data_IF_063045114931
#
_entry.id   IF_063045114931
#
_cell.length_a   1.000
_cell.length_b   1.000
_cell.length_c   1.000
_cell.angle_alpha   90.00
_cell.angle_beta   90.00
_cell.angle_gamma   90.00
#
_symmetry.space_group_name_H-M   'P 1'
#
loop_
_entity.id
_entity.type
_entity.pdbx_description
1 polymer ?
#
# COMPACT_ATOMS: atom_id res chain seq x y z
N UNK A 1 -19.41 -10.02 -15.99
CA UNK A 1 -19.96 -11.08 -15.92
C UNK A 1 -21.11 -10.74 -16.93
N UNK A 2 -22.34 -10.15 -16.22
CA UNK A 2 -23.89 -10.06 -16.78
C UNK A 2 -23.84 -9.75 -18.25
N UNK A 3 -23.42 -8.54 -18.58
CA UNK A 3 -23.13 -8.22 -20.32
C UNK A 3 -22.40 -9.35 -20.92
N UNK A 4 -21.14 -10.36 -20.69
CA UNK A 4 -21.19 -11.12 -21.25
C UNK A 4 -21.83 -12.60 -21.62
N UNK A 5 -22.86 -12.84 -19.87
CA UNK A 5 -24.25 -13.98 -20.43
C UNK A 5 -24.87 -13.03 -21.05
N UNK A 6 -25.40 -12.18 -21.17
CA UNK A 6 -26.35 -11.20 -22.16
C UNK A 6 -26.04 -11.81 -23.31
N UNK A 7 -24.74 -10.63 -24.55
CA UNK A 7 -24.30 -10.89 -25.21
C UNK A 7 -24.26 -12.71 -25.32
N UNK A 8 -23.78 -13.58 -24.78
CA UNK A 8 -24.06 -14.65 -25.56
C UNK A 8 -25.01 -15.78 -25.47
N UNK A 9 -26.08 -15.57 -24.73
CA UNK A 9 -27.22 -15.76 -24.87
C UNK A 9 -28.38 -15.09 -26.07
N UNK A 10 -28.18 -13.28 -26.17
CA UNK A 10 -28.35 -13.12 -27.59
C UNK A 10 -28.05 -13.83 -28.71
N UNK A 11 -26.74 -14.12 -29.15
CA UNK A 11 -25.92 -14.41 -29.74
C UNK A 11 -26.47 -15.74 -29.80
N UNK A 12 -27.18 -17.11 -29.15
CA UNK A 12 -27.87 -18.17 -29.03
C UNK A 12 -29.09 -18.20 -29.92
N UNK A 13 -29.65 -17.05 -29.23
CA UNK A 13 -31.37 -16.59 -29.75
C UNK A 13 -31.27 -16.33 -31.02
N UNK A 14 -29.97 -15.70 -32.13
CA UNK A 14 -29.95 -15.29 -33.06
C UNK A 14 -29.41 -16.59 -34.07
N UNK A 15 -28.53 -17.78 -33.26
CA UNK A 15 -27.93 -18.63 -34.80
C UNK A 15 -27.87 -19.58 -34.12
N UNK A 16 -28.28 -20.24 -32.91
CA UNK A 16 -28.66 -21.33 -32.44
C UNK A 16 -30.45 -21.68 -32.23
N UNK A 17 -31.12 -21.73 -33.23
CA UNK A 17 -32.61 -22.27 -33.39
C UNK A 17 -32.82 -23.63 -32.59
N UNK A 18 -33.50 -23.86 -31.81
CA UNK A 18 -33.60 -25.68 -31.53
C UNK A 18 -33.58 -26.04 -29.79
N UNK A 19 -33.64 -26.93 -29.83
CA UNK A 19 -33.91 -27.61 -28.16
C UNK A 19 -31.89 -27.71 -27.48
N UNK A 20 -31.14 -27.51 -28.36
CA UNK A 20 -29.67 -27.22 -28.50
C UNK A 20 -29.38 -25.80 -28.09
N UNK A 21 -30.19 -25.26 -28.41
CA UNK A 21 -29.89 -24.01 -28.16
C UNK A 21 -30.69 -23.39 -27.21
N UNK A 22 -32.06 -23.62 -26.38
CA UNK A 22 -31.87 -23.70 -25.25
C UNK A 22 -31.66 -24.50 -24.11
N UNK A 23 -30.95 -25.63 -24.14
CA UNK A 23 -30.20 -25.99 -23.26
C UNK A 23 -29.10 -25.26 -22.82
N UNK A 24 -28.60 -24.49 -24.02
CA UNK A 24 -27.34 -24.08 -23.78
C UNK A 24 -27.28 -22.75 -23.07
N UNK A 25 -28.58 -22.16 -23.24
CA UNK A 25 -29.01 -20.64 -22.44
C UNK A 25 -28.87 -21.26 -20.76
N UNK A 26 -29.82 -22.37 -21.05
CA UNK A 26 -30.00 -22.65 -19.64
C UNK A 26 -28.37 -22.74 -18.68
N UNK A 27 -27.46 -23.88 -19.42
CA UNK A 27 -26.86 -24.16 -19.06
C UNK A 27 -26.10 -22.42 -18.53
N UNK A 28 -26.00 -21.59 -19.80
CA UNK A 28 -25.23 -20.07 -19.13
C UNK A 28 -25.61 -19.25 -17.92
N UNK A 29 -26.87 -19.47 -18.25
CA UNK A 29 -27.98 -18.83 -17.12
C UNK A 29 -27.37 -19.59 -15.49
N UNK A 30 -27.54 -20.87 -15.46
CA UNK A 30 -26.54 -21.65 -14.26
C UNK A 30 -25.24 -21.31 -14.15
N UNK A 31 -24.50 -21.48 -15.08
CA UNK A 31 -23.05 -21.31 -14.81
C UNK A 31 -22.95 -19.53 -14.35
N UNK A 32 -23.86 -18.84 -15.13
CA UNK A 32 -23.90 -17.62 -14.52
C UNK A 32 -24.31 -16.77 -12.96
N UNK A 33 -25.00 -18.04 -12.70
CA UNK A 33 -25.50 -18.11 -11.59
C UNK A 33 -24.73 -18.27 -10.16
N UNK A 34 -23.93 -20.04 -10.50
CA UNK A 34 -23.20 -20.90 -9.68
C UNK A 34 -21.71 -19.36 -9.71
N UNK A 35 -21.47 -18.98 -10.55
CA UNK A 35 -20.17 -18.22 -10.27
C UNK A 35 -20.38 -16.85 -9.24
N UNK A 36 -21.44 -16.34 -10.04
CA UNK A 36 -21.67 -14.97 -9.21
C UNK A 36 -21.83 -15.67 -7.63
N UNK A 37 -22.55 -16.95 -7.13
CA UNK A 37 -22.12 -17.37 -6.20
C UNK A 37 -21.13 -18.17 -5.36
N UNK A 38 -20.16 -18.16 -6.08
CA UNK A 38 -18.73 -18.64 -5.75
C UNK A 38 -18.05 -16.75 -5.44
N UNK A 39 -17.68 -16.41 -6.66
CA UNK A 39 -17.45 -14.69 -6.54
C UNK A 39 -18.12 -14.12 -5.24
N UNK A 40 -19.00 -14.07 -4.63
CA UNK A 40 -19.87 -13.68 -3.26
C UNK A 40 -19.55 -14.15 -2.21
N UNK A 41 -19.28 -15.69 -2.34
CA UNK A 41 -19.84 -16.50 -0.98
C UNK A 41 -17.96 -16.63 -0.53
N UNK A 42 -17.03 -17.20 -1.80
CA UNK A 42 -15.68 -17.89 -2.16
C UNK A 42 -14.75 -16.96 -1.68
N UNK A 43 -14.60 -15.70 -2.77
CA UNK A 43 -13.56 -15.64 -3.52
C UNK A 43 -13.41 -14.25 -3.04
N UNK A 44 -14.31 -12.74 -3.32
CA UNK A 44 -14.11 -11.69 -3.33
C UNK A 44 -15.30 -11.19 -2.33
N UNK A 45 -16.26 -11.72 -1.93
CA UNK A 45 -17.13 -11.18 -0.56
C UNK A 45 -17.65 -10.14 -0.85
N UNK A 46 -17.59 -9.68 -2.00
CA UNK A 46 -18.65 -8.14 -2.67
C UNK A 46 -20.23 -8.06 -2.71
N UNK A 47 -20.85 -6.78 -2.40
CA UNK A 47 -22.32 -7.09 -3.20
C UNK A 47 -22.62 -7.39 -4.45
N UNK A 48 -23.95 -7.99 -4.26
CA UNK A 48 -24.16 -8.48 -6.07
C UNK A 48 -23.91 -7.28 -6.77
N UNK A 49 -24.76 -5.80 -6.39
CA UNK A 49 -24.26 -4.94 -6.77
C UNK A 49 -22.86 -4.89 -7.51
N UNK A 50 -21.87 -4.92 -7.08
CA UNK A 50 -20.57 -4.85 -6.95
C UNK A 50 -19.81 -6.09 -8.15
N UNK A 51 -20.37 -6.97 -7.79
CA UNK A 51 -19.91 -8.98 -8.49
C UNK A 51 -21.26 -8.52 -9.87
N UNK A 52 -21.96 -7.86 -10.21
CA UNK A 52 -22.77 -8.09 -11.63
C UNK A 52 -22.19 -6.80 -12.26
N UNK A 53 -22.09 -5.71 -11.56
CA UNK A 53 -21.97 -4.19 -12.45
C UNK A 53 -20.27 -3.93 -12.42
N UNK A 54 -19.29 -4.77 -11.92
CA UNK A 54 -17.91 -4.22 -11.53
C UNK A 54 -17.09 -5.29 -13.28
N UNK A 55 -16.37 -4.88 -14.03
CA UNK A 55 -16.24 -3.33 -14.42
C UNK A 55 -16.51 -2.57 -15.32
N UNK A 56 -18.00 -2.46 -15.32
CA UNK A 56 -18.94 -1.47 -15.97
C UNK A 56 -18.23 0.12 -16.01
N UNK A 57 -18.24 0.64 -16.69
CA UNK A 57 -17.34 1.64 -17.10
C UNK A 57 -17.77 2.79 -15.77
N UNK A 58 -17.98 2.43 -14.67
CA UNK A 58 -18.07 2.87 -13.94
C UNK A 58 -16.50 3.48 -12.88
N UNK A 59 -15.25 3.04 -13.77
CA UNK A 59 -14.19 3.38 -13.31
C UNK A 59 -14.12 4.89 -13.91
N UNK A 60 -13.64 5.74 -13.38
CA UNK A 60 -13.89 7.07 -13.86
C UNK A 60 -12.86 7.69 -14.68
N UNK A 61 -12.30 6.56 -15.75
CA UNK A 61 -11.00 6.50 -16.32
C UNK A 61 -11.10 6.21 -17.55
N UNK A 62 -11.40 7.41 -18.76
CA UNK A 62 -11.23 7.51 -19.95
C UNK A 62 -10.64 6.25 -21.17
N UNK A 63 -9.71 5.69 -20.83
CA UNK A 63 -8.86 4.53 -21.26
C UNK A 63 -9.61 3.19 -21.09
N UNK A 64 -10.18 3.49 -19.81
CA UNK A 64 -10.90 1.74 -19.55
C UNK A 64 -12.12 2.00 -20.08
N UNK A 65 -12.87 2.95 -19.92
CA UNK A 65 -14.51 3.21 -20.81
C UNK A 65 -14.10 2.78 -22.47
N UNK A 66 -13.40 3.35 -23.08
CA UNK A 66 -13.10 3.14 -24.74
C UNK A 66 -12.44 1.75 -24.60
N UNK A 67 -11.64 1.22 -24.10
CA UNK A 67 -11.38 -0.34 -24.18
C UNK A 67 -12.68 -1.21 -24.08
N UNK A 68 -13.41 -1.28 -22.76
CA UNK A 68 -14.27 -1.70 -22.71
C UNK A 68 -15.69 -1.42 -23.97
N UNK A 69 -15.83 -0.16 -24.44
CA UNK A 69 -16.84 -0.28 -25.52
C UNK A 69 -16.07 -0.39 -26.50
N UNK A 70 -14.77 -0.92 -27.28
CA UNK A 70 -13.92 -1.43 -28.35
C UNK A 70 -14.42 -3.29 -27.67
N UNK A 71 -14.44 -3.38 -26.99
CA UNK A 71 -14.48 -4.73 -26.56
C UNK A 71 -15.76 -5.29 -26.65
N UNK A 72 -17.01 -4.77 -26.31
CA UNK A 72 -17.76 -4.97 -26.44
C UNK A 72 -18.57 -5.08 -28.10
N UNK A 73 -17.99 -3.56 -28.51
CA UNK A 73 -18.62 -3.62 -29.74
C UNK A 73 -17.74 -4.72 -31.03
N UNK A 74 -16.35 -5.41 -30.53
CA UNK A 74 -15.59 -6.17 -31.07
C UNK A 74 -16.58 -8.02 -31.09
N UNK A 75 -17.24 -8.00 -29.69
CA UNK A 75 -17.73 -9.09 -29.50
C UNK A 75 -19.39 -9.22 -29.84
N UNK A 76 -20.16 -7.89 -30.10
CA UNK A 76 -21.06 -7.71 -31.38
C UNK A 76 -20.78 -8.27 -32.35
N UNK A 77 -19.90 -7.02 -33.00
CA UNK A 77 -19.27 -7.13 -34.80
C UNK A 77 -18.71 -8.34 -34.78
N UNK A 78 -18.05 -9.35 -34.23
CA UNK A 78 -17.26 -10.40 -34.95
C UNK A 78 -18.20 -11.40 -35.24
N UNK A 79 -19.25 -11.94 -34.77
CA UNK A 79 -19.99 -13.17 -35.40
C UNK A 79 -21.21 -12.63 -36.60
N UNK A 80 -21.17 -11.25 -36.42
CA UNK A 80 -21.62 -10.65 -37.82
C UNK A 80 -21.04 -10.82 -38.69
N UNK A 81 -19.91 -10.47 -38.55
CA UNK A 81 -18.57 -10.83 -39.53
C UNK A 81 -18.96 -12.16 -40.35
N UNK A 82 -18.32 -12.81 -39.44
CA UNK A 82 -18.39 -14.88 -39.64
C UNK A 82 -19.55 -14.78 -40.28
N UNK A 83 -20.33 -14.46 -40.34
CA UNK A 83 -21.86 -14.31 -41.26
C UNK A 83 -22.33 -13.99 -42.43
N UNK A 84 -21.68 -12.44 -42.59
CA UNK A 84 -21.34 -11.70 -43.66
C UNK A 84 -20.51 -12.46 -44.55
N UNK A 85 -19.44 -13.46 -43.99
CA UNK A 85 -18.53 -14.15 -44.85
C UNK A 85 -18.75 -15.86 -45.67
N UNK A 86 -19.80 -16.15 -44.60
CA UNK A 86 -20.58 -17.23 -44.40
C UNK A 86 -21.61 -17.34 -46.05
N UNK A 87 -22.18 -16.17 -46.60
CA UNK A 87 -22.84 -15.57 -47.77
C UNK A 87 -21.98 -15.90 -49.30
N UNK A 88 -20.26 -16.14 -49.04
CA UNK A 88 -19.96 -15.99 -49.96
C UNK A 88 -19.51 -17.43 -50.60
N UNK A 89 -19.70 -18.39 -51.25
CA UNK A 89 -19.18 -19.83 -51.47
C UNK A 89 -17.81 -20.20 -51.40
N UNK A 90 -17.24 -19.04 -52.15
CA UNK A 90 -15.73 -19.71 -52.02
C UNK A 90 -15.19 -19.74 -50.34
N UNK A 91 -15.47 -18.99 -49.46
CA UNK A 91 -14.72 -18.82 -47.97
C UNK A 91 -15.77 -19.87 -46.90
N UNK A 92 -16.13 -20.96 -47.87
CA UNK A 92 -16.77 -21.81 -46.51
C UNK A 92 -16.28 -23.03 -46.80
N UNK A 93 -15.19 -23.33 -47.32
CA UNK A 93 -13.61 -24.18 -46.91
C UNK A 93 -12.87 -23.46 -45.81
N UNK A 94 -12.72 -22.40 -45.87
CA UNK A 94 -11.78 -22.05 -44.88
C UNK A 94 -12.15 -21.12 -43.34
N UNK A 95 -13.58 -21.54 -43.14
CA UNK A 95 -14.05 -21.09 -41.74
C UNK A 95 -13.19 -21.35 -40.72
N UNK A 96 -12.91 -22.57 -40.52
CA UNK A 96 -11.99 -22.97 -39.36
C UNK A 96 -10.67 -22.06 -39.28
N UNK A 97 -9.93 -22.00 -40.39
CA UNK A 97 -8.78 -21.07 -40.27
C UNK A 97 -9.06 -19.83 -40.43
N UNK A 98 -10.43 -19.18 -40.65
CA UNK A 98 -10.35 -18.05 -40.17
C UNK A 98 -10.87 -17.54 -39.28
N UNK A 99 -11.49 -18.37 -38.53
CA UNK A 99 -12.30 -18.49 -36.95
C UNK A 99 -10.48 -18.02 -36.24
N UNK A 100 -9.85 -19.06 -36.58
CA UNK A 100 -8.28 -19.40 -35.29
C UNK A 100 -7.92 -18.19 -35.65
N UNK A 101 -7.60 -17.59 -37.11
CA UNK A 101 -6.97 -16.59 -37.36
C UNK A 101 -7.55 -15.02 -37.08
N UNK A 102 -8.55 -14.78 -36.34
CA UNK A 102 -9.39 -13.92 -35.40
C UNK A 102 -8.88 -13.90 -34.52
N UNK A 103 -9.39 -15.35 -33.37
CA UNK A 103 -9.00 -15.38 -32.63
C UNK A 103 -7.59 -15.41 -31.98
N UNK A 104 -6.87 -15.27 -32.97
CA UNK A 104 -5.08 -15.05 -32.82
C UNK A 104 -5.16 -13.51 -32.91
N UNK A 105 -5.82 -13.03 -33.94
CA UNK A 105 -5.54 -11.25 -33.84
C UNK A 105 -6.15 -10.59 -33.12
N UNK A 106 -7.39 -11.40 -32.21
CA UNK A 106 -7.74 -11.19 -30.66
C UNK A 106 -6.48 -11.38 -29.68
N UNK A 107 -6.09 -12.42 -29.38
CA UNK A 107 -5.06 -12.50 -28.46
C UNK A 107 -3.92 -11.60 -28.57
N UNK A 108 -3.86 -11.57 -29.52
CA UNK A 108 -2.32 -10.86 -30.36
C UNK A 108 -2.42 -8.79 -29.63
N UNK A 109 -3.99 -8.69 -30.04
CA UNK A 109 -4.65 -7.54 -29.90
C UNK A 109 -4.65 -7.28 -28.27
N UNK A 110 -4.74 -8.11 -27.32
CA UNK A 110 -5.19 -8.30 -25.98
C UNK A 110 -3.93 -8.48 -25.24
N UNK A 111 -2.67 -9.02 -25.78
CA UNK A 111 -1.32 -8.93 -25.56
C UNK A 111 -0.78 -7.66 -25.79
N UNK A 112 -1.07 -7.09 -26.99
CA UNK A 112 -0.30 -5.92 -27.33
C UNK A 112 -0.73 -4.88 -26.15
N UNK A 113 -2.09 -5.05 -26.08
CA UNK A 113 -2.74 -3.73 -24.98
C UNK A 113 -2.56 -3.92 -23.59
N UNK A 114 -2.09 -5.13 -23.03
CA UNK A 114 -1.67 -6.06 -21.37
C UNK A 114 -0.26 -4.82 -21.58
N UNK A 115 0.73 -5.41 -22.72
CA UNK A 115 1.95 -4.76 -22.62
C UNK A 115 1.97 -2.80 -22.80
N UNK A 116 1.37 -2.90 -23.70
CA UNK A 116 1.04 -1.48 -24.00
C UNK A 116 0.63 -0.15 -22.94
N UNK A 117 -0.52 -0.85 -22.02
CA UNK A 117 -0.98 -0.04 -20.86
C UNK A 117 -0.35 -0.68 -19.63
N UNK A 118 0.74 -1.58 -19.31
CA UNK A 118 1.70 -1.82 -18.70
C UNK A 118 2.18 -0.49 -17.68
N UNK A 119 1.50 0.08 -16.25
CA UNK A 119 2.23 0.72 -15.79
C UNK A 119 3.36 0.00 -14.45
N UNK A 120 4.50 0.24 -14.82
CA UNK A 120 5.32 -0.71 -13.98
C UNK A 120 5.35 0.38 -12.93
N UNK A 121 5.29 1.21 -12.68
CA UNK A 121 5.14 2.30 -11.26
C UNK A 121 3.87 1.38 -10.58
N UNK A 122 2.79 1.37 -11.17
CA UNK A 122 1.42 0.37 -10.43
C UNK A 122 2.02 -0.85 -10.35
N UNK A 123 2.50 -1.56 -10.38
CA UNK A 123 2.90 -3.02 -10.52
C UNK A 123 3.73 -2.75 -9.50
N UNK A 124 4.70 -2.41 -9.09
CA UNK A 124 6.08 -1.57 -7.93
C UNK A 124 4.87 -1.60 -6.62
N UNK A 125 3.77 -1.19 -6.83
CA UNK A 125 3.45 -0.42 -5.58
C UNK A 125 2.29 -1.54 -4.98
N UNK A 126 1.75 -2.04 -6.30
CA UNK A 126 0.72 -3.41 -5.96
C UNK A 126 1.62 -4.64 -4.91
N UNK A 127 2.87 -4.66 -5.91
CA UNK A 127 4.28 -5.60 -5.33
C UNK A 127 4.72 -4.96 -3.59
N UNK A 128 4.34 -3.63 -3.28
CA UNK A 128 4.84 -3.22 -2.03
C UNK A 128 3.28 -3.55 -1.08
N UNK A 129 2.60 -3.23 -1.82
CA UNK A 129 1.08 -3.23 -0.64
C UNK A 129 0.91 -5.08 -0.48
N UNK A 130 1.35 -5.87 -1.19
CA UNK A 130 0.81 -7.31 -1.34
C UNK A 130 1.95 -7.85 -0.01
N UNK A 131 3.37 -7.06 0.09
CA UNK A 131 4.29 -6.88 1.31
C UNK A 131 4.00 -6.63 2.47
N UNK A 132 3.59 -5.65 2.21
CA UNK A 132 3.10 -4.77 3.38
C UNK A 132 1.51 -5.87 4.00
N UNK A 133 -0.06 -5.88 3.69
CA UNK A 133 -0.65 -6.26 3.84
C UNK A 133 -0.07 -8.21 4.41
N UNK A 134 0.69 -8.17 4.14
CA UNK A 134 1.41 -9.76 4.43
C UNK A 134 2.14 -9.42 5.51
N UNK A 135 2.28 -8.16 5.96
CA UNK A 135 3.12 -8.27 7.39
C UNK A 135 4.59 -8.72 7.14
N UNK A 136 5.03 -8.66 5.74
CA UNK A 136 6.38 -8.85 5.72
C UNK A 136 7.35 -7.30 5.83
N UNK A 137 7.51 -7.08 6.55
CA UNK A 137 8.17 -5.42 6.89
C UNK A 137 9.54 -5.28 6.23
N UNK A 138 10.30 -6.39 6.53
CA UNK A 138 12.09 -6.28 5.75
C UNK A 138 11.58 -6.76 4.55
N UNK A 139 10.99 -7.53 3.75
CA UNK A 139 10.74 -7.81 2.24
C UNK A 139 10.31 -6.47 2.04
N UNK A 140 9.58 -5.78 2.13
CA UNK A 140 8.89 -4.73 1.88
C UNK A 140 9.64 -3.38 1.59
N UNK A 141 10.53 -3.45 2.67
CA UNK A 141 12.26 -2.34 2.52
C UNK A 141 13.01 -2.52 1.65
N UNK A 142 13.48 -3.97 1.71
CA UNK A 142 14.35 -4.17 0.74
C UNK A 142 13.66 -4.59 -1.07
N UNK A 143 12.49 -4.60 -0.85
CA UNK A 143 11.82 -4.29 -2.22
C UNK A 143 11.73 -2.94 -2.77
N UNK A 144 11.25 -2.20 -2.23
CA UNK A 144 11.44 -1.02 -1.95
C UNK A 144 12.54 0.04 -3.02
N UNK A 145 13.25 -0.44 -2.26
CA UNK A 145 14.96 -0.10 -2.23
C UNK A 145 15.92 -0.62 -3.38
N UNK A 146 14.94 -1.59 -3.36
CA UNK A 146 15.73 -2.19 -5.50
C UNK A 146 14.55 -1.81 -6.26
N UNK A 147 13.63 -1.79 -6.30
CA UNK A 147 12.28 -1.12 -7.16
C UNK A 147 11.44 0.22 -7.04
N UNK A 148 12.44 1.35 -6.56
CA UNK A 148 11.61 2.45 -6.07
C UNK A 148 10.85 2.70 -6.68
N UNK A 149 9.36 3.55 -6.31
CA UNK A 149 8.53 4.25 -7.15
C UNK A 149 8.53 5.54 -6.85
N UNK A 150 7.70 6.26 -7.79
CA UNK A 150 7.23 7.73 -7.77
C UNK A 150 6.24 7.82 -7.52
N UNK A 151 5.87 7.38 -6.44
CA UNK A 151 4.36 7.42 -5.88
C UNK A 151 3.83 7.81 -4.47
N UNK A 152 3.27 8.47 -3.63
CA UNK A 152 2.88 8.70 -2.66
C UNK A 152 2.84 7.54 -1.63
N UNK A 153 2.16 6.87 -1.87
CA UNK A 153 1.55 5.66 -1.39
C UNK A 153 2.62 4.86 -1.33
N UNK A 154 3.72 4.37 -2.35
CA UNK A 154 4.58 3.97 -2.36
C UNK A 154 5.93 4.32 -1.38
N UNK A 155 6.38 5.82 -1.27
CA UNK A 155 6.79 5.96 0.05
C UNK A 155 6.32 6.00 0.90
N UNK A 156 4.97 6.06 1.61
CA UNK A 156 4.14 5.98 2.72
C UNK A 156 4.71 4.44 3.31
N UNK A 157 4.24 3.77 2.13
CA UNK A 157 4.75 1.75 2.65
C UNK A 157 5.89 1.91 3.05
N UNK A 158 6.94 2.64 2.30
CA UNK A 158 8.57 2.36 2.86
C UNK A 158 8.66 2.93 3.96
N UNK A 159 8.05 3.89 4.28
CA UNK A 159 8.33 4.69 5.84
C UNK A 159 7.38 3.96 6.56
N UNK A 160 6.46 3.25 6.62
CA UNK A 160 5.87 2.55 7.36
C UNK A 160 6.20 1.13 7.78
N UNK A 161 6.86 0.34 6.88
CA UNK A 161 7.60 -0.86 6.50
C UNK A 161 8.85 -0.20 7.30
N UNK A 162 10.01 0.45 7.59
CA UNK A 162 10.94 0.86 7.78
C UNK A 162 10.70 0.94 9.45
N UNK A 163 9.06 1.65 9.63
CA UNK A 163 8.80 2.13 10.99
C UNK A 163 8.52 0.18 11.89
N UNK A 164 7.70 -0.42 11.44
CA UNK A 164 7.62 -1.70 11.59
C UNK A 164 8.45 -2.61 11.95
N UNK A 165 9.86 -2.39 11.44
CA UNK A 165 10.84 -2.94 11.34
C UNK A 165 11.86 -2.53 12.39
N UNK A 166 11.46 -1.20 12.79
CA UNK A 166 12.54 -0.70 13.97
C UNK A 166 13.78 0.23 13.21
N UNK A 167 13.45 0.56 11.41
CA UNK A 167 14.77 1.31 10.92
C UNK A 167 14.58 2.34 10.44
N UNK A 168 13.63 3.22 10.69
CA UNK A 168 13.14 4.42 10.15
C UNK A 168 14.32 5.49 9.93
N UNK A 169 14.74 5.84 11.36
CA UNK A 169 15.79 6.71 11.41
C UNK A 169 16.63 6.23 11.24
N UNK A 170 17.29 5.03 10.40
CA UNK A 170 18.20 4.38 9.93
C UNK A 170 18.55 4.29 8.55
N UNK A 171 17.05 4.22 7.81
CA UNK A 171 17.11 4.10 6.65
C UNK A 171 16.42 5.04 5.88
N UNK A 172 15.79 5.64 6.60
CA UNK A 172 14.31 7.23 5.79
C UNK A 172 15.18 7.09 4.45
N UNK A 173 16.31 7.91 4.52
CA UNK A 173 16.67 8.37 2.79
C UNK A 173 17.53 7.25 2.02
N UNK A 174 17.62 5.94 2.53
CA UNK A 174 18.11 5.03 1.40
C UNK A 174 16.82 4.70 0.48
N UNK A 175 16.07 5.67 0.92
CA UNK A 175 14.89 5.55 -0.51
C UNK A 175 14.40 6.88 -0.71
N UNK A 176 13.82 7.03 -1.79
CA UNK A 176 13.55 8.39 -1.93
C UNK A 176 12.39 8.96 -1.19
N UNK A 177 12.65 10.18 -1.06
CA UNK A 177 11.65 11.30 -0.46
C UNK A 177 11.15 12.06 -0.78
N UNK A 178 11.01 12.50 -1.99
CA UNK A 178 10.33 13.39 -2.91
C UNK A 178 9.08 13.79 -2.36
N UNK A 179 8.54 13.69 -1.79
CA UNK A 179 7.01 13.90 -1.15
C UNK A 179 7.26 14.45 -0.06
N UNK A 180 8.36 14.56 0.83
CA UNK A 180 8.62 14.62 2.07
C UNK A 180 7.86 14.27 3.19
N UNK A 181 7.13 14.87 4.09
CA UNK A 181 6.31 15.08 5.29
C UNK A 181 5.19 14.35 4.88
N UNK A 182 4.65 14.61 3.90
CA UNK A 182 3.30 13.80 3.04
C UNK A 182 3.29 12.41 2.99
N UNK A 183 4.96 11.73 3.14
CA UNK A 183 4.59 10.14 2.86
C UNK A 183 5.17 9.68 4.09
N UNK A 184 4.96 10.55 5.11
CA UNK A 184 5.38 9.99 6.17
C UNK A 184 3.47 9.50 7.04
N UNK A 185 2.98 10.45 6.93
CA UNK A 185 1.20 10.80 7.17
C UNK A 185 0.66 10.73 6.16
N UNK A 186 -0.31 10.59 5.35
CA UNK A 186 -1.64 10.56 4.53
C UNK A 186 -2.16 11.33 5.07
N UNK A 187 -2.72 12.40 4.13
CA UNK A 187 -3.62 13.39 4.32
C UNK A 187 -5.43 12.66 4.38
N UNK A 188 -6.37 13.12 5.08
CA UNK A 188 -7.83 12.55 5.05
C UNK A 188 -8.45 13.09 3.73
N UNK A 189 -8.62 12.30 2.64
CA UNK A 189 -9.20 12.08 1.80
C UNK A 189 -9.33 10.74 1.28
N UNK A 190 -10.77 11.26 0.21
CA UNK A 190 -10.94 9.70 -0.57
C UNK A 190 -10.05 8.82 -1.33
N UNK A 191 -9.06 9.41 -1.62
CA UNK A 191 -8.16 9.65 -2.64
C UNK A 191 -6.85 8.58 -1.30
N UNK A 192 -7.08 9.02 0.05
CA UNK A 192 -5.77 7.44 1.03
C UNK A 192 -6.44 7.08 1.50
N UNK A 193 -7.72 6.98 1.78
CA UNK A 193 -8.70 6.11 3.07
C UNK A 193 -8.35 4.97 2.97
N UNK A 194 -7.90 4.18 1.66
CA UNK A 194 -7.23 2.62 1.76
C UNK A 194 -6.28 2.22 2.46
N UNK A 195 -4.99 3.46 2.90
CA UNK A 195 -3.76 2.99 3.11
C UNK A 195 -3.69 4.26 4.33
N UNK A 196 -4.57 5.25 5.06
CA UNK A 196 -3.79 6.27 5.94
C UNK A 196 -3.73 5.78 7.12
N UNK A 197 -4.65 4.47 7.69
CA UNK A 197 -4.92 4.07 8.92
C UNK A 197 -3.38 3.45 9.23
N UNK A 198 -2.50 2.73 8.42
CA UNK A 198 -1.19 2.00 8.67
C UNK A 198 -0.24 2.83 9.87
N UNK A 199 -0.38 4.48 9.42
CA UNK A 199 0.76 5.25 10.51
C UNK A 199 -0.23 5.57 11.48
N UNK A 200 -1.09 5.40 11.75
CA UNK A 200 -1.62 5.38 13.30
C UNK A 200 -2.10 4.09 14.21
N UNK A 201 -2.35 2.79 12.89
CA UNK A 201 -1.83 1.66 13.89
C UNK A 201 0.07 1.69 14.13
N UNK A 202 0.78 1.96 13.34
CA UNK A 202 1.97 2.12 13.67
C UNK A 202 2.09 2.52 14.90
N UNK A 203 2.02 4.02 15.07
CA UNK A 203 2.69 4.62 16.21
C UNK A 203 1.41 4.28 17.21
N UNK A 204 0.78 3.21 17.22
CA UNK A 204 -0.25 2.96 18.55
C UNK A 204 -1.47 3.78 18.80
N UNK A 205 -1.35 4.71 17.83
CA UNK A 205 -2.87 5.47 17.79
C UNK A 205 -4.58 4.24 17.33
N UNK A 206 -4.59 3.03 18.24
CA UNK A 206 -4.91 2.00 17.72
C UNK A 206 -6.89 2.83 17.05
N UNK A 207 -7.66 3.16 18.06
CA UNK A 207 -8.41 4.14 17.95
C UNK A 207 -8.70 4.81 16.50
N UNK A 208 -7.95 5.39 16.50
CA UNK A 208 -7.77 6.33 14.87
C UNK A 208 -7.60 5.77 13.73
N UNK A 209 -6.77 4.73 13.65
CA UNK A 209 -6.64 3.53 12.86
C UNK A 209 -8.08 2.89 12.62
N UNK A 210 -8.29 2.30 13.80
CA UNK A 210 -10.06 1.97 13.71
C UNK A 210 -11.00 2.94 13.30
N UNK A 211 -11.01 4.66 13.46
CA UNK A 211 -11.82 5.16 12.57
C UNK A 211 -11.83 5.45 11.00
N UNK A 212 -10.27 5.23 10.42
CA UNK A 212 -10.21 5.39 9.07
C UNK A 212 -10.43 3.77 8.69
N UNK A 213 -10.18 2.92 9.59
CA UNK A 213 -10.43 1.48 8.89
C UNK A 213 -12.32 1.55 8.53
N UNK A 214 -12.54 1.99 9.63
CA UNK A 214 -14.39 1.90 9.84
C UNK A 214 -14.92 2.90 8.72
N UNK A 215 -14.53 4.04 8.33
CA UNK A 215 -14.74 4.65 7.16
C UNK A 215 -14.37 4.46 6.00
N UNK A 216 -13.11 3.70 5.56
CA UNK A 216 -12.60 2.83 4.43
C UNK A 216 -13.91 2.10 4.36
N UNK A 217 -14.37 1.08 5.05
CA UNK A 217 -15.27 -0.05 5.08
C UNK A 217 -16.65 0.86 4.58
N UNK A 218 -17.12 2.03 5.34
CA UNK A 218 -18.57 2.49 4.86
C UNK A 218 -18.70 3.20 3.68
N UNK A 219 -17.38 3.64 3.20
CA UNK A 219 -17.19 3.81 1.38
C UNK A 219 -16.89 3.20 0.79
N UNK A 220 -15.75 1.88 0.73
CA UNK A 220 -15.72 1.00 -0.31
C UNK A 220 -16.02 -0.22 -0.01
N UNK A 221 -17.03 -0.81 1.41
CA UNK A 221 -17.59 -1.86 1.38
C UNK A 221 -16.65 -3.05 2.30
N UNK A 222 -16.48 -4.14 2.26
CA UNK A 222 -15.43 -5.21 3.12
C UNK A 222 -14.60 -5.73 2.16
N UNK A 223 -13.52 -5.04 2.39
CA UNK A 223 -12.40 -5.57 1.62
C UNK A 223 -11.50 -6.08 2.68
N UNK A 224 -10.44 -6.97 2.30
CA UNK A 224 -9.87 -8.29 2.98
C UNK A 224 -9.19 -7.57 4.40
N UNK A 225 -8.23 -6.90 3.31
CA UNK A 225 -6.98 -6.00 4.33
C UNK A 225 -7.93 -4.80 5.23
N UNK A 226 -8.74 -4.49 4.98
CA UNK A 226 -9.46 -3.20 5.89
C UNK A 226 -10.08 -4.21 7.24
N UNK A 227 -10.91 -5.43 6.72
CA UNK A 227 -11.31 -6.04 7.67
C UNK A 227 -10.16 -6.56 8.88
N UNK A 228 -8.69 -7.20 7.95
CA UNK A 228 -7.92 -7.42 9.17
C UNK A 228 -7.72 -6.05 10.26
N UNK A 229 -7.18 -4.94 9.74
CA UNK A 229 -7.26 -3.84 10.67
C UNK A 229 -8.47 -3.90 11.58
N UNK A 230 -9.94 -3.52 11.32
CA UNK A 230 -10.31 -3.40 11.32
C UNK A 230 -10.24 -5.07 13.35
N UNK A 231 -10.57 -6.30 12.82
CA UNK A 231 -10.14 -6.88 13.85
C UNK A 231 -8.91 -6.99 14.66
N UNK A 232 -7.54 -6.70 14.30
CA UNK A 232 -6.52 -6.33 15.27
C UNK A 232 -7.15 -5.37 15.72
N UNK A 233 -7.07 -3.86 15.53
CA UNK A 233 -7.68 -2.90 16.37
C UNK A 233 -9.05 -3.11 17.03
N UNK A 234 -9.75 -3.67 16.92
CA UNK A 234 -11.23 -4.10 18.24
C UNK A 234 -10.67 -5.02 18.79
N UNK A 235 -9.31 -6.00 18.52
CA UNK A 235 -8.78 -7.08 19.77
C UNK A 235 -7.81 -6.09 20.58
N UNK A 236 -7.24 -5.30 20.11
CA UNK A 236 -6.43 -4.48 21.15
C UNK A 236 -7.33 -3.15 22.01
N UNK A 237 -8.31 -3.06 21.47
CA UNK A 237 -9.37 -1.79 22.49
C UNK A 237 -10.21 -3.31 22.98
N UNK A 238 -10.10 -4.27 22.91
CA UNK A 238 -10.86 -4.72 24.06
C UNK A 238 -12.50 -5.68 23.18
N UNK A 239 -12.62 -4.99 22.35
CA UNK A 239 -14.03 -5.70 21.80
C UNK A 239 -14.13 -6.43 21.06
N UNK A 240 -13.95 -7.85 21.66
CA UNK A 240 -13.71 -9.02 21.02
C UNK A 240 -15.12 -9.33 20.21
N UNK A 241 -16.14 -9.20 20.26
CA UNK A 241 -17.37 -9.57 19.48
C UNK A 241 -17.22 -9.13 18.63
N UNK A 242 -16.73 -7.73 18.01
CA UNK A 242 -16.86 -6.97 16.82
C UNK A 242 -15.03 -8.21 16.35
N UNK A 243 -14.31 -8.20 16.75
CA UNK A 243 -13.15 -9.08 15.91
C UNK A 243 -13.36 -10.23 15.97
N UNK A 244 -14.42 -10.86 16.69
CA UNK A 244 -15.27 -12.34 16.15
C UNK A 244 -15.86 -11.98 14.84
N UNK A 245 -16.51 -11.27 14.72
CA UNK A 245 -17.36 -10.75 13.92
C UNK A 245 -16.92 -10.58 12.40
N UNK A 246 -15.56 -9.71 12.47
CA UNK A 246 -14.92 -9.27 11.09
C UNK A 246 -14.00 -10.42 10.65
N UNK A 247 -13.39 -11.43 11.06
CA UNK A 247 -12.05 -12.36 11.48
C UNK A 247 -13.42 -13.58 10.72
N UNK A 248 -14.22 -14.11 11.77
CA UNK A 248 -15.79 -14.58 10.90
C UNK A 248 -16.03 -14.49 9.48
N UNK A 249 -15.63 -13.00 8.99
CA UNK A 249 -15.99 -13.45 7.67
C UNK A 249 -14.90 -13.63 6.62
N UNK A 250 -13.75 -13.21 7.04
CA UNK A 250 -12.68 -13.48 6.39
C UNK A 250 -12.21 -15.35 6.71
N UNK A 251 -12.48 -15.92 8.17
CA UNK A 251 -12.69 -17.25 7.92
C UNK A 251 -13.38 -18.33 6.83
N UNK A 252 -14.65 -17.43 6.68
CA UNK A 252 -15.49 -18.32 5.43
C UNK A 252 -14.86 -17.84 4.09
N UNK A 253 -14.14 -17.42 3.63
CA UNK A 253 -13.42 -17.30 2.48
C UNK A 253 -12.02 -18.09 2.56
N UNK A 254 -11.38 -18.58 1.17
CA UNK A 254 -10.94 -19.31 0.25
C UNK A 254 -9.06 -18.71 0.52
N UNK A 255 -8.98 -17.58 0.78
CA UNK A 255 -7.51 -17.07 1.06
C UNK A 255 -6.89 -17.10 2.21
N UNK A 256 -8.01 -16.23 3.06
CA UNK A 256 -7.97 -15.52 4.39
C UNK A 256 -8.56 -16.05 5.58
N UNK A 257 -8.93 -17.34 4.86
CA UNK A 257 -9.39 -18.58 6.08
C UNK A 257 -8.15 -18.86 6.91
N UNK A 258 -6.88 -19.20 6.88
CA UNK A 258 -5.67 -19.44 7.62
C UNK A 258 -5.88 -18.07 8.40
N UNK A 259 -5.90 -16.85 8.19
CA UNK A 259 -5.58 -15.90 9.19
C UNK A 259 -7.15 -15.54 10.01
N UNK A 260 -8.25 -15.19 9.31
CA UNK A 260 -9.91 -15.71 10.26
C UNK A 260 -10.08 -16.71 10.94
N UNK A 261 -8.95 -17.47 11.02
CA UNK A 261 -9.09 -18.78 12.24
C UNK A 261 -8.11 -18.59 12.84
N UNK A 262 -7.09 -17.74 13.00
CA UNK A 262 -6.14 -17.70 13.87
C UNK A 262 -6.48 -16.45 14.87
N UNK A 263 -7.08 -15.22 13.85
CA UNK A 263 -7.65 -13.82 15.02
C UNK A 263 -9.21 -14.34 15.53
N UNK A 264 -10.06 -14.59 14.75
CA UNK A 264 -11.30 -16.02 15.11
C UNK A 264 -10.87 -16.22 16.38
N UNK A 265 -9.94 -17.29 16.79
CA UNK A 265 -9.47 -18.23 17.88
C UNK A 265 -8.78 -16.83 19.16
N UNK A 266 -8.21 -15.97 18.17
CA UNK A 266 -7.76 -14.84 19.47
C UNK A 266 -8.76 -14.34 20.15
N UNK A 267 -9.55 -13.95 19.32
CA UNK A 267 -11.46 -13.24 20.10
C UNK A 267 -12.29 -13.66 20.95
N UNK A 268 -11.98 -15.57 20.83
CA UNK A 268 -12.67 -16.11 21.86
C UNK A 268 -12.03 -16.66 22.75
N UNK A 269 -10.75 -16.39 22.86
CA UNK A 269 -9.82 -16.97 23.99
C UNK A 269 -8.80 -15.75 23.90
N UNK A 270 -9.36 -15.04 25.27
CA UNK A 270 -8.31 -13.64 25.62
C UNK A 270 -6.75 -13.85 26.00
N UNK A 271 -6.72 -15.15 26.66
CA UNK A 271 -5.67 -14.95 27.23
C UNK A 271 -4.62 -15.74 26.11
N UNK A 272 -5.30 -16.24 25.28
CA UNK A 272 -3.91 -16.19 23.44
C UNK A 272 -3.49 -14.56 22.94
N UNK A 273 -4.38 -13.70 23.51
CA UNK A 273 -3.82 -12.59 23.20
C UNK A 273 -2.29 -11.84 23.36
N UNK A 274 -1.65 -12.28 24.04
CA UNK A 274 -0.27 -12.00 24.64
C UNK A 274 1.17 -12.87 23.86
N UNK A 275 0.34 -13.60 23.01
CA UNK A 275 1.15 -14.86 22.02
C UNK A 275 1.22 -14.09 20.91
N UNK A 276 0.47 -13.18 20.35
CA UNK A 276 0.39 -12.71 19.02
C UNK A 276 1.18 -11.52 19.46
N UNK A 277 2.67 -11.72 18.53
CA UNK A 277 3.51 -10.58 18.74
C UNK A 277 3.24 -8.81 18.89
N UNK A 278 2.02 -9.14 17.23
CA UNK A 278 1.89 -7.62 16.86
C UNK A 278 1.01 -6.87 17.80
N UNK A 279 -0.60 -7.94 18.33
CA UNK A 279 -1.12 -7.52 19.33
C UNK A 279 -0.48 -7.03 20.67
N UNK A 280 0.12 -7.65 21.18
CA UNK A 280 1.13 -7.50 22.26
C UNK A 280 1.63 -5.81 22.05
N UNK A 281 3.03 -6.01 20.47
CA UNK A 281 3.13 -5.13 20.74
C UNK A 281 2.50 -3.62 20.55
N UNK A 282 1.02 -3.70 19.72
CA UNK A 282 0.35 -2.58 19.78
C UNK A 282 0.24 -2.05 20.99
N UNK A 283 -0.50 -3.20 22.14
CA UNK A 283 -0.47 -3.10 23.52
C UNK A 283 0.14 -2.37 24.37
N UNK A 284 1.07 -2.71 24.05
CA UNK A 284 2.40 -2.41 24.92
C UNK A 284 2.99 -1.07 24.55
N UNK A 285 2.79 -0.27 23.47
CA UNK A 285 3.12 1.15 22.93
C UNK A 285 1.90 1.81 22.62
N UNK A 286 0.66 1.64 22.99
CA UNK A 286 -0.70 2.17 23.23
C UNK A 286 -0.91 3.45 24.55
N UNK A 287 -1.43 4.45 24.35
CA UNK A 287 -1.39 5.37 25.30
C UNK A 287 -1.16 4.70 26.68
N UNK A 288 -1.38 4.98 27.74
CA UNK A 288 -1.46 4.95 28.74
C UNK A 288 -1.99 6.01 29.37
N UNK A 289 -2.56 6.91 29.02
CA UNK A 289 -3.79 7.93 29.67
C UNK A 289 -4.37 8.53 28.67
N UNK A 290 -5.88 8.88 28.74
CA UNK A 290 -6.60 9.80 27.66
C UNK A 290 -6.26 10.83 27.55
N UNK A 291 -5.89 11.15 26.13
CA UNK A 291 -5.75 12.66 25.89
C UNK A 291 -6.51 12.76 24.35
N UNK A 292 -6.54 14.36 24.03
CA UNK A 292 -7.24 14.90 22.57
C UNK A 292 -6.34 14.43 21.19
N UNK A 293 -6.82 14.00 20.73
CA UNK A 293 -6.11 13.71 18.95
C UNK A 293 -6.37 15.28 18.23
N UNK A 294 -5.12 15.68 18.09
CA UNK A 294 -5.31 16.38 16.77
C UNK A 294 -5.59 15.93 14.78
N UNK A 295 -6.39 16.16 14.78
CA UNK A 295 -6.85 15.17 13.62
C UNK A 295 -6.37 16.06 12.29
N UNK A 296 -6.49 17.65 12.14
CA UNK A 296 -6.27 18.31 11.21
C UNK A 296 -4.52 18.30 11.42
N UNK A 297 -3.91 18.28 12.42
CA UNK A 297 -2.47 17.94 12.18
C UNK A 297 -1.75 16.92 12.95
N UNK A 298 -1.78 15.73 12.56
CA UNK A 298 -2.02 14.14 12.76
C UNK A 298 -0.37 14.19 13.83
N UNK A 299 0.75 15.28 12.94
CA UNK A 299 2.21 14.77 13.48
C UNK A 299 1.93 15.65 15.02
N UNK A 300 1.22 16.59 15.41
CA UNK A 300 1.39 17.55 16.73
C UNK A 300 0.61 15.84 17.90
N UNK A 301 0.48 14.80 17.45
CA UNK A 301 -0.22 13.81 18.38
C UNK A 301 1.66 13.06 18.76
N UNK A 302 2.30 13.09 17.81
CA UNK A 302 3.87 12.62 17.91
C UNK A 302 4.83 13.17 19.29
N UNK A 303 4.59 14.03 19.19
CA UNK A 303 5.13 14.46 21.11
C UNK A 303 4.16 13.99 21.84
N UNK A 304 3.33 13.80 22.08
CA UNK A 304 2.42 13.74 22.90
C UNK A 304 2.70 12.25 23.35
N UNK A 305 2.66 11.57 21.88
CA UNK A 305 2.33 10.02 22.30
C UNK A 305 3.99 9.88 23.06
N UNK A 306 4.87 10.46 22.72
CA UNK A 306 6.20 9.77 22.84
C UNK A 306 6.14 10.46 24.40
N UNK A 307 5.43 11.47 25.04
CA UNK A 307 5.43 11.94 26.51
C UNK A 307 4.63 10.82 27.33
N UNK A 308 3.25 10.32 27.17
CA UNK A 308 2.26 9.36 27.77
C UNK A 308 2.78 8.02 27.74
N UNK A 309 3.37 7.86 26.68
CA UNK A 309 4.52 6.18 26.47
C UNK A 309 5.68 6.34 26.17
N UNK A 310 6.64 6.26 27.06
CA UNK A 310 8.27 6.54 26.77
C UNK A 310 8.87 5.25 25.91
N UNK A 311 7.91 4.16 26.06
CA UNK A 311 8.26 3.04 25.14
C UNK A 311 7.88 3.09 23.89
N UNK A 312 6.96 4.43 23.61
CA UNK A 312 6.67 3.74 22.24
C UNK A 312 7.82 4.39 21.22
N UNK A 313 8.79 3.75 21.23
CA UNK A 313 9.93 4.00 20.20
C UNK A 313 9.08 4.56 18.57
N UNK A 314 8.27 3.59 18.27
CA UNK A 314 7.62 3.92 17.00
C UNK A 314 7.40 5.64 17.19
N UNK A 315 6.36 6.13 17.88
CA UNK A 315 5.91 7.44 17.80
C UNK A 315 7.03 8.15 17.84
N UNK A 316 8.29 8.41 18.62
CA UNK A 316 9.13 8.93 18.51
C UNK A 316 10.48 8.60 17.16
N UNK A 317 10.15 7.82 16.45
CA UNK A 317 11.27 7.53 15.24
C UNK A 317 10.08 8.45 14.15
N UNK A 318 8.93 8.51 14.49
CA UNK A 318 8.27 9.63 13.10
C UNK A 318 8.53 10.51 14.03
N UNK A 319 8.06 10.85 15.08
CA UNK A 319 8.85 12.32 15.60
C UNK A 319 10.26 13.25 14.35
N UNK A 320 11.09 12.38 15.24
CA UNK A 320 12.49 12.06 14.33
C UNK A 320 12.45 12.50 12.71
N UNK A 321 11.88 11.23 12.02
CA UNK A 321 11.91 11.49 10.81
C UNK A 321 11.12 12.76 10.34
N UNK A 322 9.67 13.35 11.17
CA UNK A 322 9.54 14.63 11.02
C UNK A 322 10.27 15.70 10.85
N UNK A 323 11.10 15.48 11.67
CA UNK A 323 12.24 16.41 12.24
C UNK A 323 12.79 16.87 10.87
N UNK A 324 13.34 15.33 10.74
CA UNK A 324 14.42 15.24 9.01
C UNK A 324 13.78 15.83 8.18
N UNK A 325 12.79 15.34 7.89
CA UNK A 325 12.00 15.68 6.32
C UNK A 325 11.79 17.45 6.42
N UNK A 326 11.27 17.86 7.93
CA UNK A 326 11.04 19.24 7.70
C UNK A 326 12.37 20.06 7.50
N UNK A 327 13.17 19.25 7.72
CA UNK A 327 15.00 20.01 8.19
C UNK A 327 14.62 20.61 9.33
N UNK A 328 14.31 20.25 10.42
CA UNK A 328 13.86 20.82 11.50
C UNK A 328 15.25 20.18 12.43
N UNK A 329 16.45 20.58 12.43
CA UNK A 329 17.65 19.95 13.02
C UNK A 329 17.21 20.19 14.47
N UNK A 330 16.73 21.55 15.39
CA UNK A 330 16.80 22.00 16.44
C UNK A 330 15.84 20.99 17.27
N UNK A 331 14.67 20.56 16.23
CA UNK A 331 13.82 20.02 16.65
C UNK A 331 14.00 18.75 17.02
N UNK A 332 14.98 17.57 16.17
CA UNK A 332 15.73 16.94 16.70
C UNK A 332 16.45 16.56 17.12
N UNK A 333 17.61 17.38 17.47
CA UNK A 333 18.88 17.19 18.29
C UNK A 333 18.25 17.52 19.74
N UNK A 334 17.36 18.09 19.79
CA UNK A 334 16.63 18.30 21.58
C UNK A 334 15.87 17.12 22.30
N UNK A 335 15.45 16.38 21.01
CA UNK A 335 14.81 14.91 21.21
C UNK A 335 16.43 13.57 21.37
N UNK A 336 16.83 13.97 21.39
CA UNK A 336 18.63 13.12 20.86
C UNK A 336 18.78 12.51 22.18
N UNK A 337 18.80 13.24 23.76
CA UNK A 337 18.93 12.81 24.96
C UNK A 337 18.05 11.81 25.66
N UNK A 338 16.69 11.82 24.56
CA UNK A 338 15.60 10.47 24.65
C UNK A 338 15.96 9.18 24.32
N UNK A 339 16.81 9.46 23.60
CA UNK A 339 17.69 7.99 22.99
C UNK A 339 17.70 7.07 24.41
N UNK A 340 18.71 7.28 25.02
CA UNK A 340 19.24 6.59 25.94
C UNK A 340 17.68 6.10 27.13
N UNK A 341 17.13 6.67 27.42
CA UNK A 341 15.98 6.28 28.12
C UNK A 341 15.19 5.68 27.25
N UNK A 342 14.80 5.56 26.02
CA UNK A 342 13.92 4.78 25.14
C UNK A 342 14.37 3.74 24.23
N UNK A 343 15.86 3.45 25.20
CA UNK A 343 16.62 1.63 25.49
C UNK A 343 17.45 1.85 24.23
N UNK A 344 17.75 2.86 23.68
CA UNK A 344 18.73 2.80 22.05
C UNK A 344 20.47 2.66 22.60
N UNK A 345 21.08 1.67 22.39
CA UNK A 345 22.25 1.31 22.55
C UNK A 345 23.54 2.19 21.66
N UNK A 346 23.04 2.76 20.22
CA UNK A 346 23.53 3.71 19.48
C UNK A 346 22.67 4.60 18.92
N UNK A 347 23.05 6.08 18.40
CA UNK A 347 22.41 6.73 17.64
C UNK A 347 21.98 6.30 16.36
N UNK A 348 20.50 6.53 16.21
CA UNK A 348 20.54 5.79 14.36
C UNK A 348 21.18 7.07 13.37
N UNK A 349 21.20 6.47 12.41
CA UNK A 349 22.54 6.82 11.45
C UNK A 349 22.03 8.63 10.79
N UNK A 350 20.35 8.42 10.48
CA UNK A 350 20.25 9.79 10.23
C UNK A 350 20.38 11.40 11.35
N UNK A 351 19.82 10.48 12.87
CA UNK A 351 20.06 11.36 13.80
C UNK A 351 21.23 12.07 13.66
N UNK A 352 22.66 11.58 14.05
CA UNK A 352 23.87 11.49 13.70
C UNK A 352 24.13 12.52 12.50
N UNK A 353 23.58 11.93 11.62
CA UNK A 353 23.79 13.30 10.12
C UNK A 353 23.35 14.74 10.87
N UNK A 354 22.06 14.66 11.53
CA UNK A 354 21.16 15.82 12.09
C UNK A 354 22.20 16.75 13.15
N UNK A 355 22.83 15.14 13.85
CA UNK A 355 23.48 16.40 14.76
C UNK A 355 24.83 16.93 14.25
N UNK A 356 25.24 16.21 13.59
CA UNK A 356 26.69 17.31 12.38
C UNK A 356 26.15 18.74 12.03
N UNK A 357 25.00 18.50 10.87
CA UNK A 357 24.63 19.39 10.57
C UNK A 357 24.54 20.53 11.54
N UNK A 358 23.70 20.30 12.75
CA UNK A 358 23.52 21.17 14.28
C UNK A 358 24.88 21.93 14.32
N UNK A 359 25.60 21.07 14.70
CA UNK A 359 27.28 21.23 14.96
C UNK A 359 28.13 22.17 14.22
N UNK A 360 27.76 22.04 13.20
CA UNK A 360 28.92 22.59 12.36
C UNK A 360 27.82 23.82 12.02
N UNK A 361 26.70 24.50 12.49
CA UNK A 361 26.10 25.24 12.23
C UNK A 361 26.31 26.72 13.76
N UNK A 362 25.76 25.76 14.68
CA UNK A 362 25.83 26.50 16.34
C UNK A 362 27.21 26.05 16.62
N UNK A 363 27.81 25.81 16.39
CA UNK A 363 28.96 25.67 17.02
C UNK A 363 29.28 24.79 18.76
N UNK A 364 28.46 24.29 18.88
CA UNK A 364 27.82 23.20 20.16
C UNK A 364 27.24 22.37 20.03
N UNK A 365 27.74 21.52 20.34
CA UNK A 365 27.99 19.95 20.47
C UNK A 365 26.53 19.56 21.65
N UNK A 366 25.06 19.19 21.25
CA UNK A 366 24.17 18.91 21.45
C UNK A 366 24.11 17.79 23.08
N UNK A 367 23.50 17.28 23.99
CA UNK A 367 23.53 16.65 24.34
C UNK A 367 23.23 15.26 23.87
N UNK A 368 23.72 14.32 23.88
CA UNK A 368 23.69 13.08 23.14
C UNK A 368 23.17 11.32 24.32
N UNK A 369 23.09 12.21 25.51
CA UNK A 369 22.23 11.24 26.15
C UNK A 369 23.52 10.06 26.74
N UNK A 370 24.37 10.33 26.85
CA UNK A 370 25.76 9.47 27.12
C UNK A 370 26.07 8.08 26.13
N UNK A 371 24.92 8.14 25.42
CA UNK A 371 25.83 7.89 23.37
C UNK A 371 26.61 8.13 22.95
N UNK A 372 27.26 7.12 21.92
CA UNK A 372 28.57 8.14 21.54
C UNK A 372 28.26 7.94 19.59
N UNK A 373 28.57 8.91 18.79
CA UNK A 373 28.97 8.91 17.74
C UNK A 373 29.52 7.65 17.05
N UNK A 374 29.38 7.57 16.05
CA UNK A 374 29.51 6.30 15.15
C UNK A 374 31.26 7.05 14.04
N UNK A 375 32.40 6.35 15.06
CA UNK A 375 33.50 7.10 14.28
C UNK A 375 32.95 6.97 12.21
N UNK A 376 32.61 5.98 11.70
CA UNK A 376 32.17 5.98 10.25
C UNK A 376 31.10 7.22 9.83
N UNK A 377 30.01 7.56 10.70
CA UNK A 377 29.34 8.98 10.28
C UNK A 377 30.16 10.18 10.06
N UNK A 378 31.24 10.05 11.35
CA UNK A 378 31.93 10.88 11.41
C UNK A 378 33.21 11.11 10.33
N UNK A 379 33.78 10.07 9.46
CA UNK A 379 34.71 10.23 8.53
C UNK A 379 33.89 10.61 7.30
N UNK A 380 32.73 10.24 7.20
CA UNK A 380 31.51 10.15 6.13
C UNK A 380 31.14 11.79 5.96
N UNK A 381 30.90 12.24 6.96
CA UNK A 381 30.58 13.64 7.03
C UNK A 381 31.86 14.09 6.44
N UNK A 382 33.47 14.52 6.60
CA UNK A 382 34.03 14.72 6.29
C UNK A 382 34.31 14.95 4.47
N UNK A 383 33.90 13.75 4.25
CA UNK A 383 33.92 13.26 2.92
C UNK A 383 32.94 14.26 2.55
N UNK A 384 32.00 13.91 2.58
CA UNK A 384 30.46 14.89 2.63
C UNK A 384 31.00 16.13 2.21
N UNK A 385 31.52 17.31 3.42
CA UNK A 385 31.96 18.36 3.95
C UNK A 385 32.99 19.19 2.50
N UNK A 386 34.27 17.94 2.59
CA UNK A 386 35.06 17.87 1.60
C UNK A 386 34.90 17.95 -0.08
N UNK A 387 33.41 16.93 -0.46
CA UNK A 387 32.81 17.18 -1.94
C UNK A 387 32.34 18.47 -1.91
N UNK A 388 31.51 18.68 -0.91
CA UNK A 388 30.14 20.28 -1.11
C UNK A 388 31.03 21.04 -1.52
N UNK A 389 32.21 21.35 -0.86
CA UNK A 389 33.36 23.05 -1.03
C UNK A 389 34.03 22.43 -2.57
N UNK A 390 34.47 21.42 -3.19
CA UNK A 390 34.78 21.23 -3.92
C UNK A 390 33.87 21.63 -5.35
N UNK A 391 32.56 20.76 -5.21
CA UNK A 391 31.37 20.96 -6.14
C UNK A 391 30.99 22.00 -5.77
N UNK A 392 30.89 22.98 -4.88
CA UNK A 392 30.51 24.43 -5.15
C UNK A 392 31.38 25.42 -6.08
N UNK A 393 32.29 25.11 -6.29
CA UNK A 393 33.18 25.66 -7.39
C UNK A 393 33.26 25.11 -8.74
N UNK A 394 32.10 24.19 -9.65
CA UNK A 394 30.98 24.05 -10.24
C UNK A 394 29.56 23.52 -10.15
N UNK A 395 28.84 24.60 -9.94
CA UNK A 395 27.71 24.76 -9.66
C UNK A 395 26.92 23.91 -11.11
N UNK A 396 26.97 23.51 -12.05
CA UNK A 396 26.33 22.89 -13.18
C UNK A 396 26.55 21.24 -12.71
N UNK A 397 27.44 20.79 -12.51
CA UNK A 397 28.00 18.84 -12.05
C UNK A 397 27.11 18.94 -10.43
N UNK A 398 27.38 19.67 -9.64
CA UNK A 398 27.33 19.50 -7.57
C UNK A 398 26.48 18.87 -7.45
N UNK A 399 24.89 18.55 -7.83
CA UNK A 399 23.98 18.29 -7.49
C UNK A 399 24.10 16.75 -8.26
N UNK A 400 24.51 16.75 -9.03
CA UNK A 400 24.89 14.77 -9.69
C UNK A 400 26.34 14.34 -8.82
N UNK A 401 27.05 15.11 -8.61
CA UNK A 401 28.29 14.53 -8.23
C UNK A 401 28.08 14.23 -6.47
N UNK A 402 27.44 14.90 -5.64
CA UNK A 402 26.78 14.95 -4.78
C UNK A 402 25.74 13.59 -4.59
N UNK A 403 24.75 13.59 -5.10
CA UNK A 403 23.47 12.54 -5.31
C UNK A 403 24.73 11.21 -5.58
N UNK A 404 25.27 10.91 -6.35
CA UNK A 404 26.24 9.69 -6.77
C UNK A 404 27.11 9.03 -5.42
N UNK A 405 27.18 9.77 -5.05
CA UNK A 405 27.90 9.52 -3.50
C UNK A 405 26.59 9.59 -2.28
N UNK A 406 26.14 10.29 -2.14
CA UNK A 406 25.35 10.81 -0.67
C UNK A 406 23.76 10.69 -0.82
N UNK A 407 23.39 10.29 -2.24
CA UNK A 407 22.38 10.38 -1.95
C UNK A 407 21.25 9.42 -1.00
N UNK A 408 21.96 8.82 -0.28
CA UNK A 408 21.57 8.37 0.74
C UNK A 408 21.57 8.77 2.21
N UNK A 409 21.69 9.99 1.99
CA UNK A 409 22.30 10.48 3.44
C UNK A 409 20.92 11.79 3.56
N UNK A 410 21.28 12.02 5.12
CA UNK A 410 19.92 13.43 4.94
C UNK A 410 20.76 14.71 5.15
N UNK A 411 21.96 14.68 4.71
CA UNK A 411 23.18 15.62 4.07
C UNK A 411 22.55 16.38 2.81
N UNK A 412 22.33 15.21 2.01
CA UNK A 412 22.15 15.35 0.43
C UNK A 412 21.32 16.26 0.79
N UNK A 413 19.69 15.41 1.59
CA UNK A 413 18.30 15.65 1.40
C UNK A 413 18.62 16.94 1.94
N UNK A 414 19.17 17.49 2.89
CA UNK A 414 19.22 18.65 3.74
C UNK A 414 19.68 19.89 2.57
N UNK A 415 19.99 19.58 1.72
CA UNK A 415 20.41 20.79 0.61
C UNK A 415 20.35 21.00 -0.92
N UNK A 416 19.61 19.14 -0.96
CA UNK A 416 19.53 19.21 -2.44
C UNK A 416 18.24 19.20 -2.83
N UNK A 417 16.78 18.78 -1.50
CA UNK A 417 15.91 18.95 -1.80
C UNK A 417 15.00 19.42 -0.74
#
# INVERSE_FOLDING_TARGET
>A
MLVFSLLYIVWILIHQRGRTGYINILIMIIVTFVTIFIFKELIFYRTYNQILFYPLPYVNNLTHKTIYYLLIGYLLIFPLILKLFRMRSWIRHSEGLLTVISEGVFFAFLIFMLVKFHNPQTARIIGLEKLVFGEKWEEAVDYYERYPSNNLIGQYFYNVSLSESGQLCDRLFKGQQNFGTGSLILPWSDEHLPWGAYFFYSVGLINEAHRWAYEEMVVYGLRPQNLKLLTKTNLINGNYRMAEKYAGILKKTLFYKKWGDKYFGLARDTSRISMDQDIAEKKKIAPSSDFFIFLESPETNLPVLTEVNKSNRKAFEYLMAWGLLTKNVEAVVENVKLLKEMGYTSIPRHIEEAILIYYNSKRVFPDIGNLKMNPETLSRFDQYFASYITARNDPATMEQRMREKFSDTFWYYFHFK
#
